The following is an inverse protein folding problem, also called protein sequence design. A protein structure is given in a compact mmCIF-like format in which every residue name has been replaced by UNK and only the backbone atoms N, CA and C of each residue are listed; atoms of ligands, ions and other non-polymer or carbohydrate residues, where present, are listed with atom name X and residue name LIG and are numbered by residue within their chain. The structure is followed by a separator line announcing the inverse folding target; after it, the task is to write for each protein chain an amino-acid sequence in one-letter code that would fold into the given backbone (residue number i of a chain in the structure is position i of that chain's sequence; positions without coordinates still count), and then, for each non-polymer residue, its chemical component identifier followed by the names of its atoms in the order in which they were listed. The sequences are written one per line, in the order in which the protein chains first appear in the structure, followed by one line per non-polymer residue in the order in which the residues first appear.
data_IF_515471353375
#
_entry.id   IF_515471353375
#
_cell.length_a   1.000
_cell.length_b   1.000
_cell.length_c   1.000
_cell.angle_alpha   90.00
_cell.angle_beta   90.00
_cell.angle_gamma   90.00
#
_symmetry.space_group_name_H-M   'P 1'
#
loop_
_entity.id
_entity.type
_entity.pdbx_description
1 polymer ?
#
# COMPACT_ATOMS: atom_id res chain seq x y z
N UNK A 1 -4.53 18.37 1.32
CA UNK A 1 -4.34 18.65 -0.14
C UNK A 1 -5.70 19.48 -0.52
N UNK A 2 -7.13 18.66 -0.65
CA UNK A 2 -8.64 19.86 -0.81
C UNK A 2 -8.38 21.38 0.16
N UNK A 3 -7.92 21.44 1.29
CA UNK A 3 -8.06 22.13 1.87
C UNK A 3 -6.43 23.14 1.55
N UNK A 4 -5.93 22.70 1.18
CA UNK A 4 -4.92 23.60 0.83
C UNK A 4 -4.39 24.13 -0.65
N UNK A 5 -5.62 23.79 -1.39
CA UNK A 5 -5.80 24.20 -2.59
C UNK A 5 -7.40 24.13 -3.21
N UNK A 6 -8.18 25.26 -2.36
CA UNK A 6 -9.90 25.30 -2.18
C UNK A 6 -10.22 25.50 -4.04
N UNK A 7 -9.06 26.11 -4.57
CA UNK A 7 -9.56 27.19 -6.52
C UNK A 7 -9.43 25.36 -7.09
N UNK A 8 -8.26 24.19 -6.58
CA UNK A 8 -7.85 23.40 -7.24
C UNK A 8 -6.89 23.92 -8.42
N UNK A 9 -6.09 22.83 -9.33
CA UNK A 9 -5.10 23.53 -10.11
C UNK A 9 -5.58 23.77 -11.56
N UNK A 10 -4.88 25.18 -11.80
CA UNK A 10 -5.25 26.04 -13.24
C UNK A 10 -4.09 25.82 -14.14
N UNK A 11 -4.76 24.46 -15.27
CA UNK A 11 -3.61 24.36 -15.94
C UNK A 11 -4.82 24.59 -17.52
N UNK A 12 -3.67 26.07 -18.26
CA UNK A 12 -3.90 26.41 -19.39
C UNK A 12 -5.49 26.98 -19.71
N UNK A 13 -6.13 27.33 -18.67
CA UNK A 13 -7.44 27.92 -18.31
C UNK A 13 -8.47 27.24 -17.90
N UNK A 14 -8.23 25.75 -17.42
CA UNK A 14 -9.38 24.55 -17.10
C UNK A 14 -8.49 24.30 -15.57
N UNK A 15 -9.81 24.24 -15.13
CA UNK A 15 -9.65 24.47 -13.38
C UNK A 15 -10.11 22.91 -13.08
N UNK A 16 -9.24 22.05 -12.60
CA UNK A 16 -9.11 21.09 -12.38
C UNK A 16 -9.00 20.97 -10.81
N UNK A 17 -10.90 20.04 -10.69
CA UNK A 17 -10.72 19.78 -8.87
C UNK A 17 -10.30 18.83 -8.34
N UNK A 18 -9.08 18.73 -6.94
CA UNK A 18 -8.66 17.55 -6.42
C UNK A 18 -10.12 16.53 -5.83
N UNK A 19 -10.29 15.54 -6.75
CA UNK A 19 -11.06 14.42 -5.66
C UNK A 19 -10.29 13.80 -4.55
N UNK A 20 -10.76 13.84 -3.56
CA UNK A 20 -9.81 13.21 -2.35
C UNK A 20 -10.22 11.72 -1.95
N UNK A 21 -11.06 11.46 -3.10
CA UNK A 21 -11.91 9.93 -2.51
C UNK A 21 -10.45 8.65 -3.17
N UNK A 22 -9.88 8.92 -4.45
CA UNK A 22 -9.19 8.15 -4.90
C UNK A 22 -7.58 8.61 -3.99
N UNK A 23 -7.18 9.47 -3.37
CA UNK A 23 -6.13 9.70 -2.56
C UNK A 23 -6.34 9.04 -1.12
N UNK A 24 -7.70 8.72 -0.63
CA UNK A 24 -7.85 8.19 0.25
C UNK A 24 -7.82 6.70 0.09
N UNK A 25 -8.04 6.26 -0.70
CA UNK A 25 -8.11 5.04 -1.52
C UNK A 25 -6.61 4.33 -1.69
N UNK A 26 -5.74 5.27 -2.53
CA UNK A 26 -3.97 5.11 -2.25
C UNK A 26 -4.06 4.80 -1.32
N UNK A 27 -3.91 5.38 -0.05
CA UNK A 27 -3.27 5.72 1.03
C UNK A 27 -3.95 4.30 1.65
N UNK A 28 -5.41 4.00 1.91
CA UNK A 28 -5.62 2.69 2.16
C UNK A 28 -5.12 1.33 2.12
N UNK A 29 -4.90 1.26 0.41
CA UNK A 29 -4.31 -0.07 0.05
C UNK A 29 -2.84 0.16 0.53
N UNK A 30 -1.86 1.30 0.72
CA UNK A 30 -0.64 1.04 0.58
C UNK A 30 -0.36 1.08 2.33
N UNK A 31 -1.19 1.15 3.37
CA UNK A 31 -1.02 0.88 4.52
C UNK A 31 -1.09 -0.31 4.97
N UNK A 32 -2.13 -1.15 4.20
CA UNK A 32 -2.81 -2.54 4.28
C UNK A 32 -1.01 -3.39 3.66
N UNK A 33 -0.86 -2.71 2.15
CA UNK A 33 0.50 -3.39 1.91
C UNK A 33 1.28 -3.35 2.86
N UNK A 34 1.47 -2.30 3.41
CA UNK A 34 2.57 -2.51 4.54
C UNK A 34 2.83 -3.20 5.71
N UNK A 35 1.41 -3.11 6.17
CA UNK A 35 1.31 -3.99 7.28
C UNK A 35 0.94 -5.75 7.15
N UNK A 36 0.52 -5.72 5.96
CA UNK A 36 0.22 -7.41 4.92
C UNK A 36 1.64 -8.16 4.65
N UNK A 37 2.85 -7.33 4.44
CA UNK A 37 3.59 -7.33 3.11
C UNK A 37 3.72 -7.92 1.86
N UNK A 38 2.19 -7.22 1.24
CA UNK A 38 1.67 -7.94 -0.14
C UNK A 38 0.93 -7.09 -0.74
N UNK A 39 1.52 -7.69 -2.08
CA UNK A 39 1.34 -6.13 -2.86
C UNK A 39 -0.20 -6.37 -3.87
N UNK A 40 -0.95 -7.49 -3.03
CA UNK A 40 -2.25 -8.25 -3.92
C UNK A 40 -3.14 -7.25 -3.49
N UNK A 41 -2.74 -6.06 -2.34
CA UNK A 41 -3.87 -5.42 -1.81
C UNK A 41 -4.30 -4.03 -2.06
N UNK A 42 -3.50 -3.82 -3.46
CA UNK A 42 -3.62 -3.42 -4.05
C UNK A 42 -4.48 -3.22 -5.71
N UNK A 43 -4.17 -4.50 -6.18
CA UNK A 43 -4.85 -5.33 -7.04
C UNK A 43 -6.43 -5.32 -6.55
N UNK A 44 -6.80 -5.99 -5.07
CA UNK A 44 -7.92 -5.84 -4.42
C UNK A 44 -8.55 -4.46 -4.82
N UNK A 45 -7.94 -3.48 -3.83
CA UNK A 45 -8.49 -2.14 -3.82
C UNK A 45 -9.09 -1.50 -4.91
N UNK A 46 -8.41 -2.09 -6.13
CA UNK A 46 -8.53 -1.25 -7.57
C UNK A 46 -9.55 -2.36 -7.94
N UNK A 47 -9.58 -3.46 -7.83
CA UNK A 47 -10.87 -4.40 -8.13
C UNK A 47 -12.04 -3.53 -7.43
N UNK A 48 -12.13 -3.61 -6.12
CA UNK A 48 -12.98 -2.72 -5.10
C UNK A 48 -13.40 -2.05 -5.64
N UNK A 49 -12.53 -0.84 -6.26
CA UNK A 49 -13.06 0.75 -7.05
C UNK A 49 -14.12 0.66 -8.20
N UNK A 50 -13.37 -0.20 -8.90
CA UNK A 50 -14.12 -0.69 -10.19
C UNK A 50 -13.17 0.04 -11.57
N UNK A 51 -12.40 0.92 -11.18
CA UNK A 51 -11.55 1.82 -11.83
C UNK A 51 -10.01 1.53 -12.08
N UNK A 52 -9.70 1.35 -13.31
CA UNK A 52 -8.39 0.79 -13.65
C UNK A 52 -7.38 2.27 -13.81
N UNK A 53 -8.16 3.09 -14.04
CA UNK A 53 -7.27 4.37 -14.34
C UNK A 53 -6.55 4.59 -13.12
N UNK A 54 -6.67 4.63 -11.77
CA UNK A 54 -6.00 4.84 -11.11
C UNK A 54 -4.51 3.51 -11.20
N UNK A 55 -5.24 2.45 -11.60
CA UNK A 55 -4.25 1.75 -11.40
C UNK A 55 -2.46 1.71 -11.27
N UNK A 56 -2.03 2.20 -11.56
CA UNK A 56 -0.55 2.70 -11.92
C UNK A 56 -0.12 3.12 -10.40
N UNK A 57 -0.73 4.75 -10.24
CA UNK A 57 -0.29 5.28 -8.99
C UNK A 57 -1.29 4.60 -7.36
N UNK A 58 -2.03 3.73 -7.25
CA UNK A 58 -2.00 2.69 -6.24
C UNK A 58 -1.15 1.89 -6.05
N UNK A 59 -0.37 1.27 -7.26
CA UNK A 59 0.56 0.08 -7.50
C UNK A 59 2.10 0.64 -6.88
N UNK A 60 2.22 1.30 -7.65
CA UNK A 60 3.21 2.68 -7.04
C UNK A 60 3.60 2.94 -5.63
N UNK A 61 2.38 3.53 -5.18
CA UNK A 61 2.14 3.78 -3.95
C UNK A 61 2.28 2.25 -3.12
N UNK A 62 1.64 0.89 -3.12
CA UNK A 62 1.56 -0.20 -2.23
C UNK A 62 2.89 -0.68 -2.81
N UNK A 63 3.82 -0.44 -3.59
CA UNK A 63 4.76 -0.95 -3.59
C UNK A 63 5.98 -0.31 -2.57
N UNK A 64 6.27 1.43 -2.98
CA UNK A 64 6.74 1.78 -1.90
C UNK A 64 6.27 1.32 -0.41
N UNK A 65 5.63 1.27 0.12
CA UNK A 65 5.19 0.84 0.97
C UNK A 65 5.41 -0.36 1.81
N UNK A 66 5.20 -1.39 0.95
CA UNK A 66 5.83 -2.45 1.18
C UNK A 66 7.49 -3.05 1.70
N UNK A 67 8.01 -1.97 0.17
CA UNK A 67 9.34 -1.86 0.94
C UNK A 67 10.18 -1.08 1.73
N UNK A 68 9.53 -0.18 2.20
CA UNK A 68 9.28 0.18 3.41
C UNK A 68 9.38 0.02 4.54
N UNK A 69 8.21 -1.34 5.13
CA UNK A 69 7.95 -1.49 6.05
C UNK A 69 8.47 -2.78 5.59
N UNK A 70 8.79 -3.61 5.28
CA UNK A 70 10.00 -5.10 4.75
C UNK A 70 11.51 -4.54 5.21
N UNK A 71 11.59 -3.48 5.34
CA UNK A 71 13.27 -2.87 5.59
C UNK A 71 13.18 -2.42 7.37
N UNK A 72 11.75 -2.38 8.07
CA UNK A 72 11.64 -1.81 9.50
C UNK A 72 10.90 -2.88 9.71
N UNK A 73 10.36 -3.53 9.51
CA UNK A 73 9.50 -4.42 10.62
C UNK A 73 9.06 -5.83 10.17
N UNK A 74 8.79 -7.29 10.51
CA UNK A 74 8.11 -8.25 9.93
C UNK A 74 6.61 -7.75 9.70
N UNK A 75 6.61 -8.33 8.78
CA UNK A 75 4.44 -8.96 8.86
C UNK A 75 3.95 -9.05 10.39
N UNK A 76 2.45 -8.67 9.94
CA UNK A 76 1.68 -8.67 11.46
C UNK A 76 1.45 -9.87 11.14
N UNK A 77 1.57 -10.85 10.21
CA UNK A 77 1.05 -12.36 10.08
C UNK A 77 2.98 -13.29 10.81
N UNK A 78 4.07 -12.80 10.53
CA UNK A 78 5.18 -13.30 11.15
C UNK A 78 4.86 -12.72 12.74
N UNK A 79 4.94 -11.96 13.44
CA UNK A 79 4.72 -11.09 14.60
C UNK A 79 3.39 -12.04 14.99
N UNK A 80 2.49 -12.11 14.75
CA UNK A 80 1.24 -13.01 15.46
C UNK A 80 1.53 -14.47 15.44
N UNK A 81 2.44 -15.24 14.61
CA UNK A 81 3.04 -16.48 14.82
C UNK A 81 3.89 -16.40 15.96
N UNK A 82 4.96 -15.58 16.13
CA UNK A 82 6.00 -15.37 16.86
C UNK A 82 5.31 -15.39 18.75
N UNK A 83 4.60 -14.49 18.63
CA UNK A 83 3.87 -14.23 20.15
C UNK A 83 2.76 -15.21 20.41
N UNK A 84 2.42 -16.04 19.33
CA UNK A 84 1.40 -17.26 19.23
C UNK A 84 2.46 -18.76 19.34
N UNK A 85 3.30 -18.21 19.72
CA UNK A 85 4.62 -19.67 19.55
C UNK A 85 4.09 -21.03 18.66
N UNK A 86 3.80 -20.32 17.71
CA UNK A 86 3.08 -21.99 16.94
C UNK A 86 4.09 -22.27 15.95
N UNK A 87 4.73 -23.85 16.24
CA UNK A 87 5.64 -24.54 15.40
C UNK A 87 5.40 -23.83 14.23
N UNK A 88 5.89 -22.92 13.41
CA UNK A 88 5.91 -22.45 11.88
C UNK A 88 7.29 -22.79 11.32
N UNK A 89 7.82 -23.37 10.81
CA UNK A 89 9.32 -23.42 9.75
C UNK A 89 8.80 -22.23 8.92
N UNK A 90 9.70 -21.16 9.29
CA UNK A 90 10.28 -20.50 8.50
C UNK A 90 10.32 -21.10 7.24
N UNK A 91 9.99 -20.37 5.58
CA UNK A 91 10.55 -20.75 4.50
C UNK A 91 12.08 -20.64 4.67
N UNK A 92 12.87 -21.48 4.58
CA UNK A 92 14.19 -21.08 4.35
C UNK A 92 14.32 -19.82 3.38
N UNK A 93 14.79 -18.83 3.96
CA UNK A 93 15.99 -18.05 3.24
C UNK A 93 16.93 -18.93 3.13
N UNK A 94 17.63 -19.06 1.68
CA UNK A 94 18.84 -19.88 1.54
C UNK A 94 19.94 -19.37 2.29
N UNK A 95 20.39 -19.10 3.17
CA UNK A 95 21.04 -18.41 3.49
C UNK A 95 21.82 -18.31 4.82
N UNK A 96 21.73 -19.57 5.81
CA UNK A 96 22.63 -19.94 6.73
C UNK A 96 23.17 -21.35 6.84
N UNK A 97 24.42 -21.14 6.03
CA UNK A 97 25.59 -22.41 6.20
C UNK A 97 25.73 -21.95 7.78
N UNK A 98 25.74 -22.58 8.78
CA UNK A 98 26.57 -22.45 10.07
C UNK A 98 25.95 -23.99 10.42
#
# INVERSE_FOLDING_TARGET
LATLFPDGFNIDGHIYHIVPGAYAVIGAAALTAGVTHTISTGVIMMELTGQISYALPILISVILANMVSQSLQPSIYDTVIRIKKLPYLPMLSWGHRE
#
